data_IF_920603942445
#
_entry.id   IF_920603942445
#
_cell.length_a   1.000
_cell.length_b   1.000
_cell.length_c   1.000
_cell.angle_alpha   90.00
_cell.angle_beta   90.00
_cell.angle_gamma   90.00
#
_symmetry.space_group_name_H-M   'P 1'
#
loop_
_entity.id
_entity.type
_entity.pdbx_description
1 polymer ?
#
# COMPACT_ATOMS: atom_id res chain seq x y z
N UNK A 1 5.40 -13.00 26.51
CA UNK A 1 4.95 -13.89 25.52
C UNK A 1 3.35 -13.23 25.38
N UNK A 2 3.25 -12.64 24.36
CA UNK A 2 1.76 -11.96 24.24
C UNK A 2 0.76 -13.68 22.95
N UNK A 3 0.08 -13.68 23.70
CA UNK A 3 -0.79 -15.00 23.16
C UNK A 3 -1.79 -14.56 21.69
N UNK A 4 -1.68 -15.41 20.92
CA UNK A 4 -1.47 -15.11 19.39
C UNK A 4 -3.63 -14.71 19.93
N UNK A 5 -3.72 -14.53 20.45
CA UNK A 5 -5.53 -14.57 20.44
C UNK A 5 -6.07 -12.91 21.03
N UNK A 6 -5.13 -12.10 21.41
CA UNK A 6 -5.23 -10.19 21.90
C UNK A 6 -5.97 -9.77 20.39
N UNK A 7 -7.12 -9.24 20.97
CA UNK A 7 -7.14 -8.08 20.15
C UNK A 7 -6.68 -7.07 19.28
N UNK A 8 -5.38 -6.63 20.28
CA UNK A 8 -3.95 -6.33 19.62
C UNK A 8 -3.33 -7.18 19.16
N UNK A 9 -2.75 -8.32 18.86
CA UNK A 9 -1.81 -8.97 18.20
C UNK A 9 -1.07 -8.15 17.15
N UNK A 10 -2.06 -7.55 15.96
CA UNK A 10 -1.26 -6.55 15.03
C UNK A 10 -1.47 -5.19 15.71
N UNK A 11 -1.58 -4.73 16.65
CA UNK A 11 -1.04 -2.90 17.01
C UNK A 11 0.22 -2.91 17.04
N UNK A 12 0.19 -1.46 16.47
CA UNK A 12 1.65 -1.20 16.62
C UNK A 12 2.54 -1.39 18.04
N UNK A 13 4.07 -2.07 17.72
CA UNK A 13 5.11 -2.08 19.22
C UNK A 13 4.85 -0.93 20.01
N UNK A 14 5.30 0.25 19.43
CA UNK A 14 4.97 1.11 20.76
C UNK A 14 4.41 1.74 21.18
N UNK A 15 4.27 1.97 22.42
CA UNK A 15 2.59 2.45 22.79
C UNK A 15 2.50 4.43 21.88
N UNK A 16 3.61 5.27 21.86
CA UNK A 16 3.20 6.08 21.44
C UNK A 16 2.51 6.03 20.15
N UNK A 17 3.00 4.84 19.29
CA UNK A 17 2.34 4.80 17.77
C UNK A 17 1.36 3.93 18.05
N UNK A 18 0.72 3.05 19.39
CA UNK A 18 -0.92 2.41 19.13
C UNK A 18 -1.74 4.06 19.53
N UNK A 19 -1.26 5.03 20.18
CA UNK A 19 -2.00 6.46 20.17
C UNK A 19 -2.09 7.10 19.29
N UNK A 20 -0.92 6.80 18.44
CA UNK A 20 -1.05 7.87 17.31
C UNK A 20 -2.15 6.96 16.14
N UNK A 21 -1.74 5.54 15.87
CA UNK A 21 -2.76 5.12 15.23
C UNK A 21 -4.28 4.96 15.47
N UNK A 22 -4.47 4.89 16.87
CA UNK A 22 -6.05 5.41 17.70
C UNK A 22 -6.53 6.81 16.69
N UNK A 23 -5.86 7.27 16.65
CA UNK A 23 -6.10 8.88 16.75
C UNK A 23 -6.53 8.92 14.93
N UNK A 24 -5.73 8.19 14.34
CA UNK A 24 -5.84 8.41 12.80
C UNK A 24 -6.93 7.35 12.65
N UNK A 25 -7.25 6.51 13.42
CA UNK A 25 -8.47 5.81 12.87
C UNK A 25 -9.70 6.04 13.22
N UNK A 26 -9.68 6.96 14.73
CA UNK A 26 -10.99 7.93 15.15
C UNK A 26 -11.10 9.37 13.70
N UNK A 27 -10.16 9.99 12.95
CA UNK A 27 -10.03 10.38 12.09
C UNK A 27 -10.45 9.98 11.14
N UNK A 28 -10.35 8.55 10.41
CA UNK A 28 -10.91 8.43 9.31
C UNK A 28 -12.35 7.76 9.38
N UNK A 29 -12.70 7.44 10.56
CA UNK A 29 -14.51 6.95 11.05
C UNK A 29 -14.94 8.32 11.30
N UNK A 30 -14.36 9.56 11.08
CA UNK A 30 -15.37 10.50 11.47
C UNK A 30 -16.11 11.05 10.00
N UNK A 31 -17.08 11.35 10.62
CA UNK A 31 -18.19 11.94 9.75
C UNK A 31 -17.58 13.10 8.67
N UNK A 32 -16.73 14.01 8.64
CA UNK A 32 -16.09 14.93 8.32
C UNK A 32 -15.17 14.28 7.19
N UNK A 33 -14.18 13.40 7.53
CA UNK A 33 -13.62 12.44 6.77
C UNK A 33 -14.36 11.72 5.75
N UNK A 34 -15.33 10.96 6.39
CA UNK A 34 -16.52 10.21 5.09
C UNK A 34 -17.01 10.97 3.76
N UNK A 35 -17.30 12.58 4.40
CA UNK A 35 -16.94 13.60 3.24
C UNK A 35 -16.05 13.36 2.60
N UNK A 36 -15.02 13.99 3.07
CA UNK A 36 -13.73 14.26 2.40
C UNK A 36 -13.20 13.10 1.20
N UNK A 37 -13.81 11.82 1.63
CA UNK A 37 -13.17 11.11 0.73
C UNK A 37 -14.17 10.29 0.10
N UNK A 38 -14.04 10.57 -1.33
CA UNK A 38 -14.46 9.66 -2.19
C UNK A 38 -13.71 8.55 -2.91
N UNK A 39 -14.52 8.01 -3.31
CA UNK A 39 -13.41 6.83 -4.08
C UNK A 39 -14.17 5.42 -4.86
N UNK A 40 -13.88 5.01 -6.65
CA UNK A 40 -14.24 3.85 -7.07
C UNK A 40 -15.08 3.02 -6.30
N UNK A 41 -16.07 2.39 -7.59
CA UNK A 41 -17.11 1.55 -7.03
C UNK A 41 -16.07 0.19 -6.19
N UNK A 42 -15.35 -0.25 -7.14
CA UNK A 42 -14.48 -1.11 -7.09
C UNK A 42 -13.81 -1.31 -5.75
N UNK A 43 -14.06 0.04 -4.45
CA UNK A 43 -13.32 -0.73 -3.52
C UNK A 43 -14.28 -0.50 -2.12
N UNK A 44 -15.54 -0.52 -2.77
CA UNK A 44 -17.03 -0.46 -1.70
C UNK A 44 -16.44 -1.89 -0.70
N UNK A 45 -15.83 -2.78 -0.83
CA UNK A 45 -15.61 -3.55 -0.03
C UNK A 45 -14.53 -3.65 0.88
N UNK A 46 -13.86 -3.02 0.15
CA UNK A 46 -12.42 -2.91 1.10
C UNK A 46 -12.59 -2.33 2.50
N UNK A 47 -11.66 -2.76 3.59
CA UNK A 47 -11.60 -1.68 4.46
C UNK A 47 -10.62 -0.44 4.42
N UNK A 48 -11.02 0.51 5.11
CA UNK A 48 -10.38 1.86 5.49
C UNK A 48 -8.42 2.00 6.10
N UNK A 49 -9.04 0.92 6.89
CA UNK A 49 -8.23 0.99 8.32
C UNK A 49 -7.43 -0.28 8.12
N UNK A 50 -6.72 -0.78 8.26
CA UNK A 50 -5.50 -2.00 8.54
C UNK A 50 -6.53 -2.78 10.00
N UNK A 51 -6.14 -4.17 9.80
CA UNK A 51 -6.88 -4.87 11.14
C UNK A 51 -6.25 -4.71 12.54
N UNK A 52 -6.40 -4.74 13.31
CA UNK A 52 -5.77 -4.82 15.02
C UNK A 52 -5.98 -6.23 14.97
N UNK A 53 -6.37 -7.43 14.59
CA UNK A 53 -6.31 -8.16 15.17
C UNK A 53 -5.74 -9.68 14.35
N UNK A 54 -5.81 -9.08 13.17
CA UNK A 54 -5.47 -10.18 11.66
C UNK A 54 -3.87 -9.59 10.59
N UNK A 55 -2.95 -10.50 11.03
CA UNK A 55 -1.80 -9.75 10.61
C UNK A 55 -1.30 -10.85 9.66
N UNK A 56 -2.46 -10.88 8.12
CA UNK A 56 -2.11 -11.76 7.15
C UNK A 56 -0.84 -10.89 6.20
N UNK A 57 -0.27 -11.86 5.74
CA UNK A 57 0.93 -11.73 4.69
C UNK A 57 -0.07 -10.46 3.65
N UNK A 58 0.72 -9.90 2.75
CA UNK A 58 0.62 -8.67 1.90
C UNK A 58 -0.57 -8.02 2.39
N UNK A 59 -1.17 -7.93 3.70
CA UNK A 59 -1.90 -7.16 4.40
C UNK A 59 -1.36 -5.51 4.61
N UNK A 60 -1.81 -4.04 4.76
CA UNK A 60 -1.43 -3.02 5.87
C UNK A 60 -1.11 -3.70 6.61
N UNK A 61 -0.28 -3.34 7.67
CA UNK A 61 -0.23 -3.37 9.08
C UNK A 61 -0.13 -1.90 9.75
N UNK A 62 -0.83 -1.75 10.98
CA UNK A 62 -0.84 -0.50 11.25
C UNK A 62 0.23 0.55 11.30
N UNK A 63 1.27 0.01 12.04
CA UNK A 63 3.04 0.98 11.73
C UNK A 63 2.58 1.06 10.54
N UNK A 64 2.21 0.17 8.92
CA UNK A 64 2.35 0.57 7.72
C UNK A 64 1.47 1.99 7.25
N UNK A 65 0.65 2.01 8.22
CA UNK A 65 -0.31 3.09 7.91
C UNK A 65 0.11 3.87 8.43
N UNK A 66 0.79 4.13 9.74
CA UNK A 66 1.38 5.37 10.50
C UNK A 66 2.65 5.60 9.53
N UNK A 67 3.71 4.87 9.01
CA UNK A 67 4.42 5.36 7.44
C UNK A 67 4.06 6.19 6.85
N UNK A 68 3.00 6.01 6.31
CA UNK A 68 1.78 6.99 5.61
C UNK A 68 1.62 8.17 5.98
N UNK A 69 1.15 7.97 7.16
CA UNK A 69 0.49 9.56 8.18
C UNK A 69 1.86 10.07 8.32
N UNK A 70 2.91 9.91 8.57
CA UNK A 70 4.15 10.66 9.12
C UNK A 70 4.79 11.28 7.41
N UNK A 71 4.51 10.19 6.48
CA UNK A 71 4.88 10.58 5.14
C UNK A 71 3.88 12.09 4.98
N UNK A 72 3.09 11.79 5.03
CA UNK A 72 1.18 13.07 4.69
C UNK A 72 2.06 14.19 5.13
N UNK A 73 2.28 14.06 6.19
CA UNK A 73 2.40 15.46 7.60
C UNK A 73 3.95 15.89 7.09
N UNK A 74 5.21 14.85 6.58
CA UNK A 74 6.25 15.22 6.00
C UNK A 74 6.05 16.35 4.93
N UNK A 75 5.25 15.77 3.93
CA UNK A 75 4.84 16.66 2.23
C UNK A 75 3.73 17.79 2.54
N UNK A 76 3.17 17.74 3.81
CA UNK A 76 2.59 18.69 4.25
C UNK A 76 2.97 19.87 4.58
N UNK A 77 4.00 19.57 5.71
CA UNK A 77 5.12 20.51 6.15
C UNK A 77 6.34 21.54 4.83
N UNK A 78 6.45 20.24 3.88
CA UNK A 78 7.32 20.89 3.25
C UNK A 78 6.34 21.33 1.43
N UNK A 79 5.14 21.72 2.08
CA UNK A 79 4.50 21.98 0.83
C UNK A 79 3.51 23.36 1.41
N UNK A 80 3.59 23.33 2.94
CA UNK A 80 3.12 24.35 3.49
C UNK A 80 3.03 26.20 2.67
N UNK A 81 4.17 26.21 2.35
CA UNK A 81 4.08 27.29 1.64
C UNK A 81 4.36 28.11 -0.37
N UNK A 82 3.56 26.26 -0.10
CA UNK A 82 2.83 26.72 -1.60
C UNK A 82 1.64 27.03 -2.18
N UNK A 83 1.23 27.24 -3.27
CA UNK A 83 -0.32 27.89 -3.36
C UNK A 83 -1.19 26.31 -3.38
N UNK A 84 -0.43 25.08 -3.05
CA UNK A 84 -1.52 24.16 -2.88
C UNK A 84 -2.99 24.14 -1.95
N UNK A 85 -2.38 24.73 -0.60
CA UNK A 85 -3.07 24.82 0.45
C UNK A 85 -3.30 26.18 0.71
N UNK A 86 -3.11 27.25 -0.45
CA UNK A 86 -4.01 28.70 -0.33
C UNK A 86 -5.32 28.52 -0.18
N UNK A 87 -5.77 29.25 0.14
CA UNK A 87 -7.82 29.57 0.80
C UNK A 87 -8.04 29.73 -1.26
N UNK A 88 -7.67 30.39 -1.73
CA UNK A 88 -7.83 30.78 -3.12
C UNK A 88 -7.46 29.77 -4.27
N UNK A 89 -6.76 28.38 -3.99
CA UNK A 89 -6.72 27.26 -4.28
C UNK A 89 -7.39 26.25 -4.57
N UNK A 90 -8.58 26.39 -5.42
CA UNK A 90 -9.61 25.21 -5.40
C UNK A 90 -9.07 24.35 -6.55
N UNK A 91 -8.51 22.98 -5.53
CA UNK A 91 -8.19 21.78 -6.33
C UNK A 91 -9.20 20.77 -6.10
N UNK A 92 -9.10 20.41 -7.56
CA UNK A 92 -9.97 19.06 -7.83
C UNK A 92 -8.86 18.13 -7.97
N UNK A 93 -8.51 16.90 -6.84
CA UNK A 93 -7.91 16.35 -6.34
C UNK A 93 -8.17 14.77 -6.83
N UNK A 94 -7.88 13.71 -7.54
CA UNK A 94 -7.74 12.23 -7.86
C UNK A 94 -6.73 11.76 -7.23
N UNK A 95 -6.46 10.53 -6.38
CA UNK A 95 -5.63 9.99 -6.30
C UNK A 95 -5.83 8.62 -7.03
N UNK A 96 -4.71 7.89 -7.14
CA UNK A 96 -5.00 6.29 -8.16
C UNK A 96 -4.07 5.69 -6.95
N UNK A 97 -4.98 4.51 -6.98
CA UNK A 97 -5.04 3.12 -6.26
C UNK A 97 -4.82 2.12 -7.20
N UNK A 98 -3.70 1.12 -7.09
CA UNK A 98 -4.61 -0.22 -7.58
C UNK A 98 -5.06 -1.20 -6.71
N UNK A 99 -5.82 -2.28 -6.84
CA UNK A 99 -6.91 -2.87 -6.69
C UNK A 99 -6.40 -3.62 -5.26
N UNK A 100 -5.57 -3.84 -4.66
CA UNK A 100 -4.92 -4.10 -3.24
C UNK A 100 -6.02 -3.31 -2.10
N UNK A 101 -6.13 -3.89 -0.92
CA UNK A 101 -6.43 -3.42 0.05
C UNK A 101 -5.41 -2.65 0.77
N UNK A 102 -4.01 -3.43 0.73
CA UNK A 102 -3.00 -2.35 1.26
C UNK A 102 -2.57 -1.28 0.49
N UNK A 103 -2.82 -1.03 -0.75
CA UNK A 103 -2.81 0.11 -1.08
C UNK A 103 -3.83 1.12 -1.15
N UNK A 104 -4.92 0.77 -1.13
CA UNK A 104 -6.05 1.48 -0.88
C UNK A 104 -5.66 2.57 0.26
N UNK A 105 -5.74 1.65 1.53
CA UNK A 105 -4.94 1.62 3.14
C UNK A 105 -4.06 2.84 2.85
N UNK A 106 -3.08 2.81 2.22
CA UNK A 106 -2.05 3.50 1.92
C UNK A 106 -2.18 4.67 1.56
N UNK A 107 -3.12 4.89 0.79
CA UNK A 107 -3.72 6.22 0.05
C UNK A 107 -4.59 6.75 0.79
N UNK A 108 -4.96 6.31 1.53
CA UNK A 108 -6.50 7.08 2.68
C UNK A 108 -5.10 7.76 3.57
N UNK A 109 -4.28 6.99 4.17
CA UNK A 109 -3.54 6.69 5.28
C UNK A 109 -2.77 8.78 5.07
N UNK A 110 -2.37 8.44 3.84
CA UNK A 110 -1.40 9.71 3.35
C UNK A 110 -2.11 10.44 3.35
N UNK A 111 -3.16 10.54 2.63
CA UNK A 111 -4.05 11.45 2.26
C UNK A 111 -4.84 12.47 3.40
N UNK A 112 -4.98 11.55 4.56
CA UNK A 112 -5.67 11.87 5.58
C UNK A 112 -4.78 13.00 6.20
N UNK A 113 -3.21 13.17 6.26
CA UNK A 113 -2.34 14.01 6.88
C UNK A 113 -1.60 14.73 5.91
N UNK A 114 -1.49 14.75 4.91
CA UNK A 114 -1.23 15.38 3.59
C UNK A 114 -2.38 16.49 3.38
N UNK A 115 -3.44 16.00 2.75
CA UNK A 115 -4.40 17.03 2.04
C UNK A 115 -5.33 17.61 2.88
N UNK A 116 -5.96 16.63 4.27
CA UNK A 116 -6.97 17.28 4.67
C UNK A 116 -6.36 17.55 6.19
N UNK A 117 -7.22 18.47 6.92
CA UNK A 117 -8.01 19.05 6.74
C UNK A 117 -8.62 20.39 5.68
N UNK A 118 -8.15 20.44 4.33
CA UNK A 118 -7.72 21.70 3.85
C UNK A 118 -8.80 21.54 3.29
N UNK A 119 -10.05 21.96 3.68
CA UNK A 119 -11.87 22.21 3.43
C UNK A 119 -11.68 22.83 2.30
N UNK A 120 -11.08 24.21 2.29
CA UNK A 120 -11.39 25.52 1.43
C UNK A 120 -10.29 25.24 -0.21
N UNK A 121 -9.01 24.52 0.15
CA UNK A 121 -8.37 24.10 -1.12
C UNK A 121 -8.67 22.83 -1.93
N UNK A 122 -8.80 21.66 -0.85
CA UNK A 122 -8.88 20.26 -1.74
C UNK A 122 -10.32 20.29 -0.58
N UNK A 123 -11.50 20.48 -1.10
CA UNK A 123 -12.57 20.06 -0.59
C UNK A 123 -13.05 18.07 -0.50
N UNK A 124 -12.72 18.16 -1.35
CA UNK A 124 -12.89 16.60 -1.32
C UNK A 124 -11.53 15.70 -2.41
N UNK A 125 -11.27 14.88 -1.82
CA UNK A 125 -10.35 13.49 -2.57
C UNK A 125 -11.20 12.60 -3.56
N UNK A 126 -10.58 12.07 -4.98
CA UNK A 126 -11.11 10.83 -5.11
C UNK A 126 -10.16 9.75 -5.47
N UNK A 127 -10.12 8.43 -5.14
CA UNK A 127 -9.76 7.88 -4.84
C UNK A 127 -10.28 6.96 -6.66
N UNK A 128 -9.24 7.03 -7.42
CA UNK A 128 -9.38 6.20 -8.78
C UNK A 128 -8.91 4.42 -8.45
N UNK A 129 -9.39 3.67 -9.04
CA UNK A 129 -8.88 2.72 -9.44
C UNK A 129 -8.22 2.30 -10.38
N UNK A 130 -6.78 1.78 -10.63
CA UNK A 130 -6.23 0.70 -11.41
C UNK A 130 -6.17 -0.18 -11.45
N UNK A 131 -6.39 -0.34 -12.30
CA UNK A 131 -5.97 -2.30 -13.08
C UNK A 131 -4.61 -2.81 -13.44
N UNK A 132 -3.32 -1.41 -12.78
CA UNK A 132 -2.06 -2.04 -13.35
C UNK A 132 -1.14 -1.55 -12.41
N UNK A 133 -0.34 -2.61 -12.23
CA UNK A 133 0.59 -2.55 -11.07
C UNK A 133 1.46 -1.03 -11.21
N UNK A 134 1.41 -0.63 -12.54
CA UNK A 134 2.11 0.98 -12.84
C UNK A 134 1.19 1.99 -12.69
N UNK A 135 -0.04 2.04 -12.27
CA UNK A 135 -0.63 3.04 -11.74
C UNK A 135 -1.13 3.86 -12.99
N UNK A 136 -1.32 2.99 -14.29
CA UNK A 136 -1.51 3.75 -15.09
C UNK A 136 -3.84 3.46 -15.39
N UNK A 137 -4.31 4.50 -15.52
CA UNK A 137 -5.75 4.53 -15.98
C UNK A 137 -6.04 4.98 -17.10
N UNK A 138 -5.10 5.61 -17.74
CA UNK A 138 -5.55 5.35 -19.46
C UNK A 138 -6.03 4.43 -20.58
N UNK A 139 -6.70 4.10 -21.26
CA UNK A 139 -6.54 2.87 -22.19
C UNK A 139 -5.59 2.49 -22.54
N UNK A 140 -4.80 3.47 -23.54
CA UNK A 140 -3.46 3.84 -24.13
C UNK A 140 -2.68 3.11 -23.56
N UNK A 141 -2.49 2.92 -22.20
CA UNK A 141 -1.41 2.06 -21.15
C UNK A 141 -1.51 0.25 -21.56
N UNK A 142 -2.86 0.05 -21.93
CA UNK A 142 -2.31 -1.66 -21.82
C UNK A 142 -1.66 -2.14 -23.11
N UNK A 143 -0.44 -2.15 -22.27
CA UNK A 143 0.46 -3.30 -23.57
C UNK A 143 -0.05 -4.22 -23.33
N UNK A 144 -0.57 -5.16 -23.71
CA UNK A 144 -0.78 -6.77 -24.13
C UNK A 144 0.65 -7.82 -24.13
N UNK A 145 1.44 -6.67 -25.40
CA UNK A 145 3.03 -7.27 -25.40
C UNK A 145 3.51 -7.69 -23.94
N UNK A 146 3.50 -6.11 -23.31
CA UNK A 146 4.17 -6.52 -21.77
C UNK A 146 3.84 -7.74 -20.56
N UNK A 147 2.55 -8.01 -20.64
CA UNK A 147 2.47 -9.47 -19.88
C UNK A 147 3.23 -10.48 -20.63
N UNK A 148 3.00 -10.78 -22.17
CA UNK A 148 4.23 -11.75 -22.63
C UNK A 148 5.46 -11.20 -22.30
N UNK A 149 6.30 -10.60 -22.68
CA UNK A 149 7.67 -10.16 -22.22
C UNK A 149 7.82 -10.22 -20.84
N UNK A 150 7.35 -10.00 -20.00
CA UNK A 150 7.30 -10.36 -18.75
C UNK A 150 7.16 -11.79 -18.30
N UNK A 151 6.14 -12.98 -18.90
CA UNK A 151 6.23 -14.12 -18.80
C UNK A 151 7.65 -14.53 -19.20
N UNK A 152 7.65 -14.05 -20.47
CA UNK A 152 9.13 -14.10 -20.99
C UNK A 152 10.66 -13.97 -19.84
N UNK A 153 10.35 -13.32 -19.94
CA UNK A 153 11.53 -12.73 -18.74
C UNK A 153 11.82 -13.47 -17.92
N UNK A 154 10.16 -13.72 -16.87
CA UNK A 154 10.58 -14.65 -15.83
C UNK A 154 10.71 -15.92 -15.63
N UNK A 155 10.47 -16.43 -16.93
CA UNK A 155 10.80 -17.93 -17.14
C UNK A 155 12.52 -17.67 -17.39
N UNK A 156 12.51 -17.01 -18.53
CA UNK A 156 14.20 -17.15 -18.60
C UNK A 156 15.43 -16.91 -17.81
N UNK A 157 14.55 -15.69 -16.81
CA UNK A 157 15.45 -15.52 -15.36
C UNK A 157 15.59 -16.43 -14.57
N UNK A 158 14.06 -17.45 -14.16
CA UNK A 158 14.46 -18.32 -13.32
C UNK A 158 15.51 -19.32 -14.21
N UNK A 159 14.82 -19.85 -15.45
CA UNK A 159 16.39 -20.79 -15.59
C UNK A 159 17.62 -20.41 -15.97
N UNK A 160 18.03 -19.30 -15.64
CA UNK A 160 19.43 -18.78 -16.10
C UNK A 160 19.80 -18.90 -14.21
N UNK A 161 19.21 -18.52 -13.34
CA UNK A 161 19.44 -18.64 -11.48
C UNK A 161 19.66 -19.99 -11.45
N UNK A 162 18.97 -21.04 -12.03
CA UNK A 162 18.60 -22.76 -11.83
C UNK A 162 20.32 -23.12 -12.22
N UNK A 163 20.64 -22.93 -13.69
CA UNK A 163 21.37 -23.07 -14.45
C UNK A 163 23.25 -22.50 -14.09
N UNK A 164 23.22 -21.15 -13.92
CA UNK A 164 24.04 -20.30 -13.49
C UNK A 164 24.68 -20.22 -12.74
N UNK A 165 23.74 -19.98 -11.31
CA UNK A 165 23.73 -19.53 -9.17
C UNK A 165 24.83 -20.33 -8.93
N UNK A 166 25.79 -20.20 -8.56
CA UNK A 166 26.06 -20.67 -6.98
C UNK A 166 25.19 -21.59 -5.86
N UNK A 167 25.74 -22.95 -6.05
CA UNK A 167 24.81 -23.88 -5.56
C UNK A 167 25.18 -23.41 -4.31
N UNK A 168 25.03 -22.76 -3.78
CA UNK A 168 24.61 -22.03 -2.44
C UNK A 168 23.78 -21.22 -1.96
N UNK A 169 23.83 -20.39 -3.19
CA UNK A 169 22.42 -19.42 -3.18
C UNK A 169 21.22 -19.99 -3.78
N UNK A 170 21.30 -21.31 -4.71
CA UNK A 170 20.32 -22.06 -4.78
C UNK A 170 19.61 -23.06 -3.57
N UNK A 171 20.87 -23.78 -2.66
CA UNK A 171 20.53 -24.47 -1.87
C UNK A 171 19.35 -23.22 -0.54
N UNK A 172 19.87 -22.02 -0.83
CA UNK A 172 19.80 -20.95 0.36
C UNK A 172 18.13 -20.58 -0.02
N UNK A 173 17.75 -20.60 -1.23
CA UNK A 173 16.72 -20.21 -2.09
C UNK A 173 15.86 -21.57 -1.94
N UNK A 174 16.01 -22.50 -2.02
CA UNK A 174 15.45 -23.65 -1.66
C UNK A 174 14.65 -23.98 0.04
N UNK A 175 15.56 -23.23 0.32
CA UNK A 175 15.57 -23.32 2.06
C UNK A 175 14.15 -22.27 2.13
N UNK A 176 13.95 -21.29 1.92
CA UNK A 176 13.16 -19.95 2.02
C UNK A 176 11.74 -20.46 1.12
N UNK A 177 11.32 -21.13 -0.13
CA UNK A 177 10.26 -21.83 -0.48
C UNK A 177 9.93 -23.02 0.50
N UNK A 178 10.70 -23.22 2.00
CA UNK A 178 9.55 -23.81 2.49
C UNK A 178 8.57 -23.02 3.16
N UNK A 179 9.11 -21.51 3.43
CA UNK A 179 8.15 -20.83 3.55
C UNK A 179 6.66 -20.87 2.97
N UNK A 180 5.84 -20.86 2.97
CA UNK A 180 4.53 -20.85 2.42
C UNK A 180 4.06 -19.70 1.34
N UNK A 181 4.48 -18.34 1.92
CA UNK A 181 4.45 -17.28 0.89
C UNK A 181 5.39 -17.46 -0.05
N UNK A 182 6.81 -18.30 0.20
CA UNK A 182 7.61 -18.27 -1.01
C UNK A 182 7.77 -19.87 -1.59
N UNK A 183 6.82 -20.42 -1.62
CA UNK A 183 6.50 -21.56 -2.17
C UNK A 183 6.43 -21.76 -3.57
N UNK A 184 5.75 -20.50 -4.43
CA UNK A 184 5.66 -20.66 -6.13
C UNK A 184 7.30 -19.98 -6.49
N UNK A 185 7.96 -19.40 -5.90
CA UNK A 185 9.26 -18.33 -6.37
C UNK A 185 10.20 -19.45 -6.71
N UNK A 186 11.21 -19.02 -7.77
CA UNK A 186 12.19 -20.06 -7.82
C UNK A 186 13.79 -19.46 -7.37
N UNK A 187 13.85 -18.40 -7.84
CA UNK A 187 14.86 -17.45 -7.38
C UNK A 187 14.44 -15.82 -6.42
N UNK A 188 15.96 -15.32 -5.63
CA UNK A 188 15.46 -14.99 -4.18
C UNK A 188 15.12 -13.52 -5.17
N UNK A 189 15.32 -12.73 -5.86
CA UNK A 189 13.75 -11.86 -6.55
C UNK A 189 13.05 -12.06 -7.16
N UNK A 190 12.57 -13.07 -6.97
CA UNK A 190 10.80 -12.94 -7.46
C UNK A 190 10.13 -13.59 -5.51
N UNK A 191 11.47 -13.90 -4.62
CA UNK A 191 10.82 -14.01 -3.42
C UNK A 191 10.80 -12.43 -2.89
N UNK A 192 11.34 -11.29 -3.32
CA UNK A 192 11.67 -10.16 -2.53
C UNK A 192 10.36 -10.03 -3.51
N UNK A 193 10.09 -9.99 -4.28
CA UNK A 193 8.76 -9.57 -5.44
C UNK A 193 7.19 -10.22 -4.81
N UNK A 194 7.72 -11.32 -4.22
CA UNK A 194 6.40 -11.99 -2.98
C UNK A 194 6.21 -11.43 -2.30
N UNK A 195 7.33 -11.39 -1.24
CA UNK A 195 7.51 -10.56 -0.17
C UNK A 195 6.79 -8.94 0.04
N UNK A 196 6.98 -7.78 -1.35
CA UNK A 196 6.89 -7.01 -1.58
C UNK A 196 5.64 -7.10 -1.93
N UNK A 197 4.61 -8.13 -1.97
CA UNK A 197 2.99 -8.13 -2.36
C UNK A 197 2.52 -8.44 -3.69
N UNK A 198 3.73 -8.81 -4.36
CA UNK A 198 3.63 -9.34 -5.90
C UNK A 198 3.16 -10.76 -5.66
N UNK A 199 1.86 -11.26 -6.10
CA UNK A 199 1.27 -12.95 -6.10
C UNK A 199 1.83 -13.16 -8.09
#
# INVERSE_FOLDING_TARGET
MHSANSHDACAPFRELDRRDFEQYRKLIESDDFQFFLRHDPKFKAFAKIPSLSECSPQQMTAEGALQHVKLGKYMRNKYAGSNIFSPESRLNVSVTSSQYNRTFQSAIAFTSSFLYPSKASVPQIFIQASNFTFMCTHKNCQCNLAKKWRHQYEQEHAGYFLKRSPEQLRVFADALRTHSAFKKTVDPIQMMDVALGRS
#
